data_IF_927585642939
#
_entry.id   IF_927585642939
#
_cell.length_a   1.000
_cell.length_b   1.000
_cell.length_c   1.000
_cell.angle_alpha   90.00
_cell.angle_beta   90.00
_cell.angle_gamma   90.00
#
_symmetry.space_group_name_H-M   'P 1'
#
loop_
_entity.id
_entity.type
_entity.pdbx_description
1 polymer ?
#
# COMPACT_ATOMS: atom_id res chain seq x y z
N UNK A 1 -21.86 2.58 10.68
CA UNK A 1 -20.55 2.77 10.24
C UNK A 1 -19.97 1.49 8.71
N UNK A 2 -20.42 0.20 8.61
CA UNK A 2 -19.90 -0.64 8.04
C UNK A 2 -20.16 0.10 6.27
N UNK A 3 -21.20 0.84 5.97
CA UNK A 3 -22.15 1.39 4.83
C UNK A 3 -21.20 2.26 4.76
N UNK A 4 -20.94 3.07 5.44
CA UNK A 4 -20.27 4.45 5.21
C UNK A 4 -18.88 4.70 4.90
N UNK A 5 -18.17 3.69 5.14
CA UNK A 5 -16.89 2.97 4.66
C UNK A 5 -16.70 2.75 3.26
N UNK A 6 -17.69 2.16 2.76
CA UNK A 6 -17.64 0.91 1.78
C UNK A 6 -18.01 1.96 0.87
N UNK A 7 -18.96 3.24 1.33
CA UNK A 7 -19.58 4.19 0.61
C UNK A 7 -18.17 5.22 0.34
N UNK A 8 -17.52 5.54 1.51
CA UNK A 8 -16.40 6.26 1.00
C UNK A 8 -15.31 5.44 -0.05
N UNK A 9 -15.10 4.47 0.11
CA UNK A 9 -14.19 3.29 -0.83
C UNK A 9 -14.58 3.63 -1.95
N UNK A 10 -15.59 3.20 -2.44
CA UNK A 10 -16.46 3.17 -3.48
C UNK A 10 -16.64 4.77 -4.35
N UNK A 11 -16.61 5.84 -3.50
CA UNK A 11 -16.34 7.16 -3.81
C UNK A 11 -15.02 7.21 -3.66
N UNK A 12 -13.99 7.34 -3.52
CA UNK A 12 -12.76 7.22 -3.92
C UNK A 12 -11.89 6.25 -4.97
N UNK A 13 -12.53 5.43 -5.00
CA UNK A 13 -12.41 4.46 -6.61
C UNK A 13 -12.97 5.00 -7.80
N UNK A 14 -14.19 5.60 -7.38
CA UNK A 14 -14.81 6.22 -8.92
C UNK A 14 -14.23 7.73 -8.82
N UNK A 15 -13.94 8.96 -7.70
CA UNK A 15 -12.94 9.84 -8.45
C UNK A 15 -11.88 9.47 -9.27
N UNK A 16 -11.15 8.48 -8.77
CA UNK A 16 -9.81 7.79 -9.60
C UNK A 16 -10.38 7.39 -10.62
N UNK A 17 -11.28 6.60 -10.69
CA UNK A 17 -11.71 6.47 -12.79
C UNK A 17 -12.27 7.51 -13.76
N UNK A 18 -11.95 8.81 -12.84
CA UNK A 18 -12.72 9.89 -14.00
C UNK A 18 -10.99 10.45 -14.24
N UNK A 19 -9.85 10.41 -13.85
CA UNK A 19 -8.69 10.79 -13.73
C UNK A 19 -7.72 9.80 -14.69
N UNK A 20 -7.51 10.29 -15.76
CA UNK A 20 -7.06 9.71 -16.77
C UNK A 20 -5.40 9.34 -16.65
N UNK A 21 -5.46 8.05 -16.90
CA UNK A 21 -3.89 7.73 -16.34
C UNK A 21 -3.81 7.02 -14.61
N UNK A 22 -4.86 6.82 -14.35
CA UNK A 22 -4.64 6.35 -13.03
C UNK A 22 -4.50 4.77 -12.69
N UNK A 23 -3.85 3.54 -11.83
CA UNK A 23 -3.90 2.58 -11.45
C UNK A 23 -4.36 2.02 -10.87
N UNK A 24 -5.25 0.69 -10.32
CA UNK A 24 -5.42 -0.22 -9.02
C UNK A 24 -4.04 -0.51 -8.85
N UNK A 25 -3.53 -0.67 -7.59
CA UNK A 25 -2.49 -1.66 -7.28
C UNK A 25 -3.07 -2.77 -6.42
N UNK A 26 -2.95 -3.81 -6.40
CA UNK A 26 -2.92 -4.77 -5.47
C UNK A 26 -1.77 -4.95 -5.22
N UNK A 27 -1.10 -5.87 -3.70
CA UNK A 27 0.00 -6.20 -3.27
C UNK A 27 -0.99 -6.97 -2.10
N UNK A 28 0.62 -7.83 -2.29
CA UNK A 28 0.55 -9.09 -1.16
C UNK A 28 1.94 -9.39 -0.49
N UNK A 29 1.78 -9.65 0.36
CA UNK A 29 3.53 -9.76 1.05
C UNK A 29 3.52 -10.42 2.33
N UNK A 30 4.84 -10.44 3.14
CA UNK A 30 4.88 -10.73 4.61
C UNK A 30 5.60 -9.30 5.11
N UNK A 31 4.92 -8.86 6.37
CA UNK A 31 6.10 -8.50 7.32
C UNK A 31 6.95 -9.03 8.44
N UNK A 32 7.61 -8.34 8.95
CA UNK A 32 8.45 -9.31 10.16
C UNK A 32 7.41 -8.25 10.86
N UNK A 33 7.33 -8.73 12.24
CA UNK A 33 7.87 -10.08 13.22
C UNK A 33 7.09 -11.05 12.27
N UNK A 34 5.72 -11.11 12.62
CA UNK A 34 5.26 -12.41 11.67
C UNK A 34 3.79 -11.70 10.87
N UNK A 35 3.73 -11.41 10.27
CA UNK A 35 2.57 -10.76 9.54
C UNK A 35 2.67 -11.04 8.01
N UNK A 36 1.55 -11.47 7.71
CA UNK A 36 0.93 -11.77 6.02
C UNK A 36 -0.33 -10.56 5.71
N UNK A 37 0.46 -9.74 4.96
CA UNK A 37 -0.78 -8.34 4.31
C UNK A 37 -0.78 -8.59 3.05
N UNK A 38 -2.13 -7.78 2.79
CA UNK A 38 -2.45 -7.77 1.63
C UNK A 38 -2.75 -5.97 1.68
N UNK A 39 -2.77 -5.40 0.61
CA UNK A 39 -2.99 -3.68 0.13
C UNK A 39 -3.93 -3.46 -1.01
N UNK A 40 -4.98 -2.82 -1.02
CA UNK A 40 -5.23 -2.47 -2.55
C UNK A 40 -5.27 -0.43 -2.42
N UNK A 41 -4.75 -0.11 -3.44
CA UNK A 41 -4.36 0.76 -3.71
C UNK A 41 -4.98 1.77 -5.31
N UNK A 42 -5.33 3.01 -4.86
CA UNK A 42 -5.12 3.41 -6.22
C UNK A 42 -3.90 4.83 -6.21
N UNK A 43 -3.10 4.40 -7.31
CA UNK A 43 -2.07 5.43 -7.84
C UNK A 43 -2.59 6.44 -8.82
N UNK A 44 -1.91 7.62 -8.52
CA UNK A 44 -2.21 8.60 -9.31
C UNK A 44 -0.60 8.96 -10.01
N UNK A 45 -0.35 8.47 -11.31
CA UNK A 45 0.85 9.13 -12.05
C UNK A 45 1.18 11.00 -11.74
N UNK A 46 2.35 11.38 -11.54
CA UNK A 46 2.87 12.80 -11.51
C UNK A 46 3.98 12.67 -12.73
N UNK A 47 4.05 14.25 -12.76
CA UNK A 47 5.04 14.00 -13.65
C UNK A 47 6.55 13.91 -13.22
N UNK A 48 7.26 13.33 -13.88
CA UNK A 48 8.54 12.91 -14.09
C UNK A 48 8.62 11.36 -13.62
N UNK A 49 7.55 10.74 -13.56
CA UNK A 49 7.36 9.22 -13.22
C UNK A 49 6.86 9.58 -11.73
N UNK A 50 6.92 10.03 -10.92
CA UNK A 50 6.45 10.31 -9.19
C UNK A 50 5.19 9.95 -9.61
N UNK A 51 4.85 9.36 -8.21
CA UNK A 51 3.15 9.21 -8.17
C UNK A 51 2.90 9.17 -6.83
N UNK A 52 1.72 9.52 -6.28
CA UNK A 52 0.98 9.20 -5.17
C UNK A 52 -0.09 8.07 -5.25
N UNK A 53 -0.06 7.63 -3.82
CA UNK A 53 -0.54 6.34 -3.80
C UNK A 53 -1.78 6.04 -2.37
N UNK A 54 -3.06 6.28 -2.60
CA UNK A 54 -3.83 5.79 -1.70
C UNK A 54 -4.43 4.38 -1.61
N UNK A 55 -3.57 4.08 -0.42
CA UNK A 55 -3.68 2.53 -0.19
C UNK A 55 -4.82 2.13 0.96
N UNK A 56 -5.63 1.19 1.14
CA UNK A 56 -5.62 0.69 2.44
C UNK A 56 -5.51 -0.95 2.35
N UNK A 57 -4.82 -1.48 3.68
CA UNK A 57 -3.80 -2.58 3.55
C UNK A 57 -5.13 -3.20 4.82
N UNK A 58 -5.04 -4.63 4.97
CA UNK A 58 -5.10 -5.36 5.94
C UNK A 58 -4.14 -7.10 5.95
N UNK A 59 -4.56 -6.59 7.46
CA UNK A 59 -3.34 -8.58 7.32
C UNK A 59 -3.38 -8.83 8.72
N UNK A 60 -2.55 -10.14 9.08
CA UNK A 60 -3.12 -10.91 10.22
C UNK A 60 -1.68 -11.53 10.52
N UNK A 61 -1.54 -11.65 12.22
CA UNK A 61 -0.15 -11.97 12.44
C UNK A 61 -0.55 -13.57 12.50
N UNK A 62 0.57 -14.93 11.90
CA UNK A 62 -0.03 -16.00 11.34
C UNK A 62 0.60 -16.53 12.81
N UNK A 63 1.16 -16.03 13.81
CA UNK A 63 1.17 -16.69 15.31
C UNK A 63 0.50 -16.97 16.11
N UNK A 64 -0.62 -15.99 15.47
CA UNK A 64 -1.60 -15.83 16.60
C UNK A 64 -2.45 -17.41 15.97
N UNK A 65 -3.09 -18.19 17.44
CA UNK A 65 -3.78 -18.88 16.88
C UNK A 65 -5.55 -18.51 16.82
N UNK A 66 -6.05 -17.31 17.34
CA UNK A 66 -7.26 -16.73 17.06
C UNK A 66 -7.08 -15.18 15.77
N UNK A 67 -7.56 -15.73 14.76
CA UNK A 67 -7.78 -14.91 13.70
C UNK A 67 -7.82 -13.32 14.29
N UNK A 68 -8.59 -13.22 14.78
CA UNK A 68 -9.51 -12.10 14.98
C UNK A 68 -8.14 -11.44 16.37
N UNK A 69 -7.35 -12.09 16.71
CA UNK A 69 -6.56 -11.08 17.56
C UNK A 69 -5.34 -10.59 17.07
N UNK A 70 -4.85 -11.28 15.84
CA UNK A 70 -3.89 -11.14 15.11
C UNK A 70 -4.21 -10.17 14.01
N UNK A 71 -5.56 -10.01 13.83
CA UNK A 71 -5.63 -9.05 12.69
C UNK A 71 -5.59 -7.61 13.09
N UNK A 72 -5.27 -6.78 11.71
CA UNK A 72 -5.10 -5.46 11.84
C UNK A 72 -5.72 -5.19 10.49
N UNK A 73 -5.85 -3.22 10.81
CA UNK A 73 -6.18 -2.78 8.99
C UNK A 73 -5.35 -1.23 9.08
N UNK A 74 -4.82 -1.03 7.92
CA UNK A 74 -4.65 0.40 8.19
C UNK A 74 -4.95 0.98 6.45
N UNK A 75 -4.23 2.45 6.62
CA UNK A 75 -4.29 2.88 5.60
C UNK A 75 -3.48 4.12 5.22
N UNK A 76 -3.23 4.69 3.79
CA UNK A 76 -2.08 5.76 3.96
C UNK A 76 -2.30 6.20 2.89
N UNK A 77 -1.04 7.74 2.47
CA UNK A 77 -1.29 8.33 1.49
C UNK A 77 0.56 8.45 1.24
N UNK A 78 0.53 7.66 0.14
CA UNK A 78 2.08 7.19 -0.22
C UNK A 78 2.85 8.26 -1.18
N UNK A 79 3.61 9.07 -0.87
CA UNK A 79 4.18 9.57 -2.77
C UNK A 79 5.28 8.79 -2.72
N UNK A 80 5.63 8.80 -4.04
CA UNK A 80 6.78 8.39 -4.86
C UNK A 80 7.68 9.02 -5.85
N UNK A 81 8.61 9.01 -4.74
CA UNK A 81 9.64 9.81 -5.82
C UNK A 81 10.60 8.67 -6.97
N UNK A 82 10.68 9.02 -8.32
CA UNK A 82 11.57 8.16 -9.05
C UNK A 82 13.09 8.56 -8.89
N UNK A 83 13.78 7.39 -8.77
CA UNK A 83 15.15 7.46 -7.98
C UNK A 83 15.72 7.00 -9.78
N UNK A 84 15.36 6.25 -10.30
CA UNK A 84 15.90 5.44 -11.57
C UNK A 84 14.98 5.35 -12.22
N UNK A 85 15.18 5.17 -13.27
CA UNK A 85 14.35 4.21 -15.04
C UNK A 85 15.25 3.61 -15.79
N UNK A 86 15.08 2.76 -16.36
CA UNK A 86 16.25 2.04 -17.54
C UNK A 86 15.06 1.21 -17.89
N UNK A 87 14.91 1.60 -19.71
CA UNK A 87 13.93 0.87 -20.03
C UNK A 87 12.21 0.45 -19.59
N UNK A 88 11.93 -0.37 -19.09
CA UNK A 88 10.56 -1.22 -18.55
C UNK A 88 10.53 -1.02 -16.96
N UNK A 89 11.79 -0.89 -16.94
CA UNK A 89 12.08 -0.87 -15.38
C UNK A 89 12.03 0.64 -14.30
N UNK A 90 11.63 0.60 -13.17
CA UNK A 90 11.87 1.93 -12.62
C UNK A 90 11.73 1.24 -11.60
N UNK A 91 12.57 2.41 -10.66
CA UNK A 91 13.01 2.37 -9.00
C UNK A 91 12.51 3.53 -8.72
N UNK A 92 11.48 3.28 -7.51
CA UNK A 92 11.31 4.15 -6.72
C UNK A 92 11.35 4.51 -5.51
N UNK A 93 11.43 5.42 -4.58
CA UNK A 93 11.18 6.15 -3.18
C UNK A 93 9.66 6.09 -2.93
N UNK A 94 9.72 5.36 -1.73
CA UNK A 94 7.72 5.85 -1.10
C UNK A 94 8.31 6.16 0.18
N UNK A 95 7.42 7.41 0.24
CA UNK A 95 7.13 7.51 1.91
C UNK A 95 5.79 8.26 2.32
N UNK A 96 4.92 8.04 3.35
CA UNK A 96 3.89 8.84 3.58
C UNK A 96 3.50 8.37 5.42
N UNK A 97 2.28 9.05 5.44
CA UNK A 97 1.84 8.99 6.55
C UNK A 97 0.76 7.54 6.50
N UNK A 98 0.68 7.00 7.67
CA UNK A 98 -0.06 5.53 7.88
C UNK A 98 -1.42 5.88 9.02
N UNK A 99 -1.94 5.38 9.12
CA UNK A 99 -3.22 5.01 9.78
C UNK A 99 -3.80 3.88 10.39
N UNK A 100 -4.51 3.64 11.42
CA UNK A 100 -4.99 2.37 11.27
C UNK A 100 -5.55 2.00 12.61
N UNK A 101 -5.61 0.12 12.81
CA UNK A 101 -5.99 -0.02 14.03
C UNK A 101 -5.96 -1.55 14.40
N UNK A 102 -5.07 -1.97 15.20
CA UNK A 102 -4.85 -3.26 15.62
C UNK A 102 -5.50 -4.10 16.86
N UNK A 103 -6.12 -4.59 17.47
CA UNK A 103 -6.82 -5.41 18.33
C UNK A 103 -7.65 -4.43 18.40
N UNK A 104 -8.49 -3.23 18.29
CA UNK A 104 -9.59 -2.37 18.13
C UNK A 104 -8.35 -1.33 18.87
N UNK A 105 -7.23 -0.72 18.92
CA UNK A 105 -6.10 0.19 19.66
C UNK A 105 -6.00 1.11 17.63
N UNK A 106 -6.03 2.06 18.03
CA UNK A 106 -5.94 3.15 17.25
C UNK A 106 -4.19 2.96 17.08
N UNK A 107 -3.79 3.28 15.85
CA UNK A 107 -2.06 3.69 15.60
C UNK A 107 -2.22 5.01 14.41
N UNK A 108 -1.26 5.70 14.71
CA UNK A 108 -0.87 6.40 13.51
C UNK A 108 0.52 6.22 13.06
N UNK A 109 1.19 6.12 11.96
CA UNK A 109 2.76 5.99 11.86
C UNK A 109 2.78 6.83 10.66
N UNK A 110 4.50 5.90 10.27
CA UNK A 110 5.29 7.26 8.64
C UNK A 110 5.13 5.34 7.87
N UNK A 111 5.14 5.23 6.85
CA UNK A 111 5.31 4.42 5.37
C UNK A 111 6.82 5.01 5.01
N UNK A 112 7.71 4.03 4.86
CA UNK A 112 8.98 4.53 3.64
C UNK A 112 9.75 2.66 3.55
N UNK A 113 9.98 3.13 2.22
CA UNK A 113 10.64 2.12 1.76
C UNK A 113 10.95 2.36 0.14
N UNK A 114 11.32 1.33 -0.39
CA UNK A 114 11.56 1.39 -2.05
C UNK A 114 10.41 0.47 -2.82
N UNK A 115 10.46 0.59 -3.89
CA UNK A 115 9.53 0.02 -5.16
C UNK A 115 10.25 -0.18 -6.04
N UNK A 116 10.34 -1.58 -7.06
CA UNK A 116 10.71 -1.75 -8.07
C UNK A 116 9.03 -1.87 -9.04
N UNK A 117 9.00 -1.09 -9.67
CA UNK A 117 7.97 -2.34 -11.14
C UNK A 117 8.82 -1.94 -12.36
N UNK A 118 7.99 -3.26 -13.24
CA UNK A 118 8.25 -3.45 -14.39
C UNK A 118 7.01 -3.40 -15.36
N UNK A 119 7.29 -2.59 -16.21
CA UNK A 119 5.83 -2.47 -16.78
C UNK A 119 5.88 -2.92 -18.42
N UNK A 120 4.69 -3.67 -18.29
CA UNK A 120 4.34 -4.52 -19.85
C UNK A 120 4.03 -3.66 -20.54
N UNK A 121 3.51 -4.71 -21.75
CA UNK A 121 3.63 -3.70 -23.13
C UNK A 121 2.16 -3.08 -23.01
N UNK A 122 1.36 -4.04 -22.14
CA UNK A 122 -0.28 -4.22 -21.93
C UNK A 122 -0.20 -2.97 -20.94
N UNK A 123 0.91 -1.85 -20.92
CA UNK A 123 0.18 -1.41 -19.74
C UNK A 123 0.58 -1.73 -18.02
N UNK A 124 -0.08 -2.52 -18.18
CA UNK A 124 0.25 -3.68 -16.64
C UNK A 124 1.65 -3.16 -16.15
N UNK A 125 1.66 -3.43 -14.82
CA UNK A 125 3.00 -3.02 -13.99
C UNK A 125 3.08 -4.54 -13.22
N UNK A 126 4.13 -4.99 -12.99
CA UNK A 126 4.50 -5.59 -11.97
C UNK A 126 5.31 -5.19 -10.67
N UNK A 127 4.99 -4.80 -9.69
CA UNK A 127 5.35 -4.17 -8.28
C UNK A 127 6.45 -5.26 -7.61
N UNK A 128 7.77 -4.85 -7.08
CA UNK A 128 8.39 -5.63 -5.87
C UNK A 128 8.76 -4.46 -4.90
N UNK A 129 8.00 -4.33 -3.69
CA UNK A 129 8.04 -3.13 -2.82
C UNK A 129 8.52 -3.70 -1.60
N UNK A 130 9.78 -3.06 -0.95
CA UNK A 130 10.08 -3.21 0.15
C UNK A 130 9.58 -2.25 1.21
N UNK A 131 8.50 -2.45 1.84
CA UNK A 131 7.91 -1.96 3.25
C UNK A 131 8.81 -1.91 4.32
N UNK A 132 8.91 -0.45 5.12
CA UNK A 132 9.23 -0.09 6.55
C UNK A 132 7.89 0.94 6.92
N UNK A 133 7.59 0.33 8.43
CA UNK A 133 6.62 1.30 8.86
C UNK A 133 6.89 0.99 10.03
N UNK A 134 6.84 2.34 10.47
CA UNK A 134 7.15 3.29 12.01
C UNK A 134 6.07 3.30 12.55
N UNK A 135 5.13 2.75 13.65
CA UNK A 135 4.32 3.03 13.98
C UNK A 135 3.92 3.75 15.59
N UNK A 136 3.78 4.69 15.50
CA UNK A 136 3.28 5.48 17.29
C UNK A 136 2.07 5.41 17.74
N UNK A 137 2.07 4.98 19.34
CA UNK A 137 0.73 4.84 19.87
C UNK A 137 0.76 3.53 20.38
N UNK A 138 0.23 2.68 18.95
CA UNK A 138 0.37 1.14 19.80
C UNK A 138 0.80 0.16 18.45
N UNK A 139 0.74 -0.95 18.46
CA UNK A 139 1.06 -2.03 18.28
C UNK A 139 2.33 -2.37 17.90
N UNK A 140 3.25 -2.62 16.82
CA UNK A 140 4.50 -2.66 17.04
C UNK A 140 4.81 -1.64 16.08
N UNK A 141 6.29 -1.20 17.12
CA UNK A 141 6.86 0.02 16.86
C UNK A 141 7.36 -0.56 15.45
N UNK A 142 8.30 -0.87 14.82
CA UNK A 142 8.57 -1.63 13.72
C UNK A 142 8.18 -2.92 13.03
N UNK A 143 7.88 -2.08 11.70
CA UNK A 143 7.67 -3.48 10.90
C UNK A 143 8.34 -3.40 9.38
N UNK A 144 8.97 -4.11 8.93
CA UNK A 144 9.65 -4.02 7.73
C UNK A 144 9.35 -5.58 6.69
N UNK A 145 9.24 -5.36 5.44
CA UNK A 145 8.50 -6.55 4.45
C UNK A 145 8.89 -6.47 3.15
N UNK A 146 8.50 -6.91 2.64
CA UNK A 146 8.38 -7.57 1.20
C UNK A 146 7.26 -7.75 0.71
N UNK A 147 6.61 -7.25 -0.16
CA UNK A 147 4.94 -7.03 -0.91
C UNK A 147 5.64 -7.63 -2.12
N UNK A 148 4.80 -8.35 -3.07
CA UNK A 148 4.51 -8.63 -4.92
C UNK A 148 3.15 -8.03 -4.89
N UNK A 149 3.29 -7.29 -5.82
CA UNK A 149 2.06 -6.79 -6.77
C UNK A 149 2.01 -6.37 -8.42
N UNK A 150 0.45 -6.24 -8.51
CA UNK A 150 0.29 -5.76 -9.95
C UNK A 150 -0.53 -4.68 -9.75
N UNK A 151 -0.23 -4.08 -10.59
CA UNK A 151 -0.75 -2.58 -11.11
C UNK A 151 -1.43 -3.03 -12.62
N UNK A 152 -2.95 -1.78 -12.48
CA UNK A 152 -3.93 -2.20 -13.70
C UNK A 152 -4.16 -0.73 -14.04
N UNK A 153 -4.00 -0.57 -15.36
CA UNK A 153 -4.34 0.93 -15.94
C UNK A 153 -5.40 1.00 -15.88
N UNK A 154 -6.40 2.26 -15.74
CA UNK A 154 -7.50 2.36 -16.27
C UNK A 154 -7.35 3.97 -16.85
#
# INVERSE_FOLDING_TARGET
>A
MKKFLITLFCAAVAIGASAQGGKLAVNAGFMFPSTLNATIGYEHPLSYGNAVELYGEAGNHWQEKDFWKGYYWDGGIVYKHRLVRYKNGMLRFRFGPQFGAVQKRFFIGLEGGFEYSYVFQNGWEFALIQKNNVNFLHGDTFRNGLLLGVKIPF
#
